data_IF_333233500762
#
_entry.id   IF_333233500762
#
_cell.length_a   1.000
_cell.length_b   1.000
_cell.length_c   1.000
_cell.angle_alpha   90.00
_cell.angle_beta   90.00
_cell.angle_gamma   90.00
#
_symmetry.space_group_name_H-M   'P 1'
#
loop_
_entity.id
_entity.type
_entity.pdbx_description
1 polymer ?
#
# COMPACT_ATOMS: atom_id res chain seq x y z
N UNK A 1 5.95 16.09 -20.56
CA UNK A 1 4.87 15.31 -21.24
C UNK A 1 4.80 14.69 -19.87
N UNK A 2 5.13 13.18 -19.68
CA UNK A 2 4.65 12.11 -18.32
C UNK A 2 4.79 12.61 -17.12
N UNK A 3 5.76 13.21 -17.03
CA UNK A 3 6.18 13.88 -15.33
C UNK A 3 5.00 15.28 -14.89
N UNK A 4 5.25 15.94 -15.94
CA UNK A 4 3.64 17.03 -15.69
C UNK A 4 2.85 16.43 -15.90
N UNK A 5 2.33 15.26 -16.50
CA UNK A 5 0.93 14.77 -15.86
C UNK A 5 0.84 14.55 -14.74
N UNK A 6 1.65 14.13 -13.89
CA UNK A 6 1.55 13.75 -12.56
C UNK A 6 1.77 12.14 -12.45
N UNK A 7 2.15 11.43 -13.60
CA UNK A 7 2.07 10.13 -13.86
C UNK A 7 3.38 9.17 -13.15
N UNK A 8 4.71 10.31 -12.97
CA UNK A 8 5.99 9.61 -12.65
C UNK A 8 5.69 9.25 -11.06
N UNK A 9 6.26 8.45 -10.05
CA UNK A 9 6.67 8.68 -9.03
C UNK A 9 7.50 10.05 -7.95
N UNK A 10 7.48 9.98 -7.23
CA UNK A 10 7.87 11.25 -6.12
C UNK A 10 9.23 10.40 -6.21
N UNK A 11 10.67 11.39 -6.32
CA UNK A 11 11.49 10.75 -6.33
C UNK A 11 12.43 10.79 -4.65
N UNK A 12 12.74 9.83 -4.03
CA UNK A 12 13.35 10.04 -2.38
C UNK A 12 13.95 11.13 -2.09
N UNK A 13 14.73 12.05 -3.30
CA UNK A 13 14.96 13.40 -2.92
C UNK A 13 13.97 14.05 -2.96
N UNK A 14 12.41 13.91 -3.67
CA UNK A 14 11.39 15.41 -3.86
C UNK A 14 11.24 14.98 -2.48
N UNK A 15 10.97 13.74 -2.32
CA UNK A 15 10.40 13.93 -0.99
C UNK A 15 10.74 14.02 0.24
N UNK A 16 12.41 14.00 0.45
CA UNK A 16 13.20 14.84 1.43
C UNK A 16 13.63 16.05 1.52
N UNK A 17 13.33 17.14 0.27
CA UNK A 17 12.92 18.13 0.10
C UNK A 17 11.47 18.75 0.33
N UNK A 18 10.75 18.47 0.32
CA UNK A 18 8.99 18.39 0.79
C UNK A 18 9.01 18.70 2.12
N UNK A 19 9.39 17.42 2.88
CA UNK A 19 9.42 17.23 4.22
C UNK A 19 10.32 18.32 4.68
N UNK A 20 11.68 18.72 4.44
CA UNK A 20 12.40 19.56 4.76
C UNK A 20 11.72 20.89 4.80
N UNK A 21 10.79 21.12 3.50
CA UNK A 21 9.80 22.30 3.31
C UNK A 21 9.03 22.52 4.43
N UNK A 22 8.40 21.55 5.01
CA UNK A 22 7.62 21.19 5.94
C UNK A 22 7.68 21.54 7.36
N UNK A 23 9.22 21.67 7.46
CA UNK A 23 10.24 22.51 8.81
C UNK A 23 9.89 20.69 9.50
N UNK A 24 10.49 19.48 8.86
CA UNK A 24 10.73 18.67 9.70
C UNK A 24 12.56 18.44 9.34
N UNK A 25 12.89 18.41 11.34
CA UNK A 25 14.29 18.42 11.37
C UNK A 25 15.38 17.75 10.55
N UNK A 26 16.17 17.47 10.82
CA UNK A 26 16.78 16.24 9.77
C UNK A 26 17.33 14.89 11.42
N UNK A 27 16.60 15.41 12.03
CA UNK A 27 16.92 14.35 13.07
C UNK A 27 15.51 13.26 13.16
N UNK A 28 14.38 13.62 11.96
CA UNK A 28 12.97 12.83 12.20
C UNK A 28 13.68 11.83 11.62
N UNK A 29 12.99 10.49 12.27
CA UNK A 29 13.19 9.03 11.69
C UNK A 29 12.85 9.23 11.03
N UNK A 30 13.17 8.53 9.78
CA UNK A 30 12.06 8.28 8.23
C UNK A 30 12.49 6.51 8.15
N UNK A 31 10.82 6.42 8.01
CA UNK A 31 10.80 4.42 7.70
C UNK A 31 10.52 4.67 6.38
N UNK A 32 11.01 3.96 5.17
CA UNK A 32 11.44 3.35 3.85
C UNK A 32 10.06 2.38 3.97
N UNK A 33 9.33 2.54 3.49
CA UNK A 33 8.21 1.50 3.21
C UNK A 33 8.68 0.88 1.54
N UNK A 34 8.28 -0.34 1.20
CA UNK A 34 8.45 -1.16 0.13
C UNK A 34 9.40 -1.95 -0.44
N UNK A 35 9.44 -2.47 -1.44
CA UNK A 35 10.73 -3.48 -1.89
C UNK A 35 11.71 -2.42 -2.66
N UNK A 36 12.90 -3.39 -2.55
CA UNK A 36 14.06 -2.32 -3.20
C UNK A 36 13.73 -1.27 -4.20
N UNK A 37 13.80 0.20 -4.41
CA UNK A 37 14.07 1.32 -4.82
C UNK A 37 14.27 0.93 -6.46
N UNK A 38 13.60 1.06 -7.21
CA UNK A 38 14.14 0.99 -8.72
C UNK A 38 15.55 2.13 -8.68
N UNK A 39 16.60 1.54 -8.84
CA UNK A 39 17.96 2.45 -8.88
C UNK A 39 18.99 2.10 -7.46
N UNK A 40 18.48 1.05 -7.06
CA UNK A 40 18.74 0.52 -5.39
C UNK A 40 19.46 1.79 -4.59
N UNK A 41 20.58 1.95 -3.53
CA UNK A 41 20.85 2.49 -2.89
C UNK A 41 21.66 3.69 -3.40
N UNK A 42 22.04 4.30 -4.43
CA UNK A 42 22.47 5.15 -5.02
C UNK A 42 21.10 6.50 -4.80
N UNK A 43 19.86 5.79 -5.00
CA UNK A 43 18.77 7.14 -5.45
C UNK A 43 18.53 7.43 -3.75
N UNK A 44 19.00 7.10 -2.55
CA UNK A 44 18.68 6.79 -1.65
C UNK A 44 19.67 8.34 -0.88
N UNK A 45 20.86 7.77 -1.52
CA UNK A 45 21.93 9.23 -0.84
C UNK A 45 21.24 10.43 -0.72
N UNK A 46 20.44 11.70 -1.40
CA UNK A 46 19.96 12.18 -1.28
C UNK A 46 19.31 12.49 0.16
N UNK A 47 18.10 11.57 0.08
CA UNK A 47 17.32 11.83 1.30
C UNK A 47 18.51 11.22 2.39
N UNK A 48 19.21 10.38 2.27
CA UNK A 48 19.61 10.22 3.46
C UNK A 48 21.02 11.24 4.35
N UNK A 49 21.39 11.92 3.14
CA UNK A 49 21.98 13.46 3.34
C UNK A 49 21.06 14.41 4.14
N UNK A 50 19.63 14.79 3.92
CA UNK A 50 18.76 15.36 4.01
C UNK A 50 18.18 14.94 5.93
N UNK A 51 18.20 13.94 5.83
CA UNK A 51 17.65 12.67 6.79
C UNK A 51 18.97 11.76 7.24
N UNK A 52 19.60 11.80 8.34
CA UNK A 52 20.68 10.60 8.37
C UNK A 52 19.63 9.51 9.32
N UNK A 53 18.35 9.61 9.83
CA UNK A 53 18.00 8.39 10.29
C UNK A 53 16.76 7.98 9.65
N UNK A 54 17.59 7.44 8.66
CA UNK A 54 16.59 6.53 7.38
C UNK A 54 16.56 4.87 7.73
N UNK A 55 15.54 4.60 7.94
CA UNK A 55 15.54 3.49 8.69
C UNK A 55 14.39 2.22 7.66
N UNK A 56 14.86 1.35 7.83
CA UNK A 56 13.96 -0.27 6.85
C UNK A 56 13.67 -0.94 7.76
N UNK A 57 12.83 -2.35 7.27
CA UNK A 57 12.60 -3.04 7.92
C UNK A 57 14.07 -4.21 8.09
N UNK A 58 15.16 -3.72 7.43
CA UNK A 58 16.37 -4.61 7.97
C UNK A 58 17.13 -3.85 9.15
N UNK A 59 16.66 -2.59 8.99
CA UNK A 59 16.78 -1.93 10.41
C UNK A 59 16.52 -2.08 12.04
N UNK A 60 15.30 -1.89 11.12
CA UNK A 60 14.23 -1.99 11.79
C UNK A 60 13.85 -3.89 13.08
N UNK A 61 14.15 -4.82 12.10
CA UNK A 61 13.95 -5.93 13.38
C UNK A 61 15.38 -6.77 12.85
N UNK A 62 15.77 -7.70 13.93
CA UNK A 62 16.88 -8.04 13.69
C UNK A 62 16.85 -9.59 12.51
N UNK A 63 17.83 -10.00 12.33
CA UNK A 63 18.10 -11.08 10.96
C UNK A 63 17.08 -12.39 11.87
N UNK A 64 17.34 -12.81 13.39
CA UNK A 64 16.30 -14.04 13.92
C UNK A 64 15.15 -13.48 13.35
N UNK A 65 14.37 -12.24 13.81
CA UNK A 65 13.05 -11.87 14.23
C UNK A 65 12.72 -11.78 12.18
N UNK A 66 13.16 -11.68 11.43
CA UNK A 66 13.18 -11.77 10.12
C UNK A 66 13.08 -12.94 9.16
N UNK A 67 14.10 -13.86 10.08
CA UNK A 67 13.93 -15.36 10.06
C UNK A 67 12.54 -15.99 10.40
N UNK A 68 12.06 -15.75 11.94
CA UNK A 68 10.84 -15.95 12.33
C UNK A 68 9.98 -16.07 11.52
N UNK A 69 9.76 -14.61 11.15
CA UNK A 69 8.56 -13.87 9.79
C UNK A 69 8.16 -14.65 8.73
N UNK A 70 9.69 -15.64 8.66
CA UNK A 70 9.52 -16.66 7.33
C UNK A 70 9.57 -17.90 7.82
N UNK A 71 8.84 -18.46 8.53
CA UNK A 71 8.32 -20.09 8.58
C UNK A 71 9.43 -20.92 7.71
N UNK A 72 10.03 -21.79 8.77
CA UNK A 72 10.67 -23.19 8.40
C UNK A 72 10.37 -23.56 7.17
N UNK A 73 11.32 -23.39 6.11
CA UNK A 73 11.08 -23.67 4.68
C UNK A 73 11.11 -25.09 4.47
N UNK A 74 10.95 -26.03 4.48
CA UNK A 74 10.89 -27.28 3.55
C UNK A 74 12.34 -27.29 2.49
N UNK A 75 13.24 -27.79 2.47
CA UNK A 75 14.55 -27.83 1.24
C UNK A 75 13.68 -28.22 0.45
N UNK A 76 13.60 -26.94 -0.74
CA UNK A 76 13.39 -27.47 -2.13
C UNK A 76 14.28 -28.62 -2.43
N UNK A 77 13.86 -29.69 -3.46
CA UNK A 77 15.21 -30.84 -3.80
C UNK A 77 15.78 -29.67 -5.67
N UNK A 78 17.10 -29.58 -5.16
CA UNK A 78 17.75 -28.84 -5.76
C UNK A 78 17.46 -29.74 -7.53
N UNK A 79 16.50 -28.68 -8.22
CA UNK A 79 16.62 -29.34 -9.49
C UNK A 79 17.69 -28.93 -10.15
N UNK A 80 18.52 -30.10 -10.41
CA UNK A 80 20.15 -29.75 -10.66
C UNK A 80 20.57 -28.89 -10.05
N UNK A 81 21.54 -29.63 -9.24
CA UNK A 81 23.19 -29.24 -9.15
C UNK A 81 23.68 -28.76 -9.89
N UNK A 82 23.58 -27.12 -10.31
CA UNK A 82 24.87 -27.02 -11.43
C UNK A 82 25.68 -27.30 -10.35
N UNK A 83 26.40 -28.43 -10.74
CA UNK A 83 27.60 -28.54 -10.60
C UNK A 83 28.48 -27.75 -10.79
N UNK A 84 29.08 -26.43 -10.32
CA UNK A 84 30.32 -25.37 -10.69
C UNK A 84 30.97 -26.32 -11.19
N UNK A 85 31.57 -26.32 -12.52
CA UNK A 85 32.72 -27.22 -12.85
C UNK A 85 34.10 -27.25 -11.90
N UNK A 86 34.18 -28.42 -11.51
CA UNK A 86 34.88 -28.46 -10.37
C UNK A 86 36.38 -27.67 -10.14
N UNK A 87 36.70 -26.70 -9.53
CA UNK A 87 37.25 -25.53 -9.33
C UNK A 87 38.76 -26.01 -9.80
N UNK A 88 39.26 -26.00 -10.71
CA UNK A 88 40.81 -26.43 -11.14
C UNK A 88 41.50 -25.56 -10.62
N UNK A 89 42.65 -26.21 -9.96
CA UNK A 89 43.65 -25.46 -9.20
C UNK A 89 44.34 -24.48 -9.71
N UNK A 90 44.83 -23.26 -9.60
CA UNK A 90 45.25 -22.84 -10.43
C UNK A 90 46.57 -23.25 -11.46
N UNK A 91 46.95 -24.21 -10.66
CA UNK A 91 48.47 -24.97 -11.72
C UNK A 91 47.50 -25.29 -13.17
N UNK A 92 46.28 -26.27 -12.68
CA UNK A 92 45.96 -26.75 -13.78
C UNK A 92 45.00 -25.48 -14.58
N UNK A 93 44.81 -24.47 -14.18
CA UNK A 93 43.95 -23.56 -15.32
C UNK A 93 45.71 -22.70 -15.83
N UNK A 94 47.11 -23.05 -15.70
CA UNK A 94 47.92 -22.52 -16.16
C UNK A 94 48.30 -23.50 -16.90
N UNK A 95 48.36 -25.04 -16.61
CA UNK A 95 48.90 -25.91 -17.82
C UNK A 95 47.70 -26.24 -18.99
N UNK A 96 46.40 -25.33 -18.95
CA UNK A 96 45.39 -25.75 -19.58
C UNK A 96 45.73 -24.47 -20.73
N UNK A 97 46.05 -23.06 -19.93
CA UNK A 97 46.10 -21.96 -20.22
C UNK A 97 47.66 -21.84 -21.76
N UNK A 98 48.56 -22.76 -21.07
CA UNK A 98 49.84 -23.30 -21.64
C UNK A 98 49.35 -24.14 -23.11
N UNK A 99 48.70 -24.74 -22.66
CA UNK A 99 48.41 -26.17 -23.59
C UNK A 99 47.25 -25.90 -24.65
N UNK A 100 46.52 -24.52 -24.60
CA UNK A 100 45.41 -24.16 -25.55
C UNK A 100 46.39 -23.19 -26.69
N UNK A 101 46.28 -24.16 -28.24
CA UNK A 101 46.48 -23.92 -28.93
C UNK A 101 46.69 -22.17 -29.62
N UNK A 102 47.12 -22.20 -30.41
CA UNK A 102 47.36 -20.78 -30.96
C UNK A 102 45.99 -19.76 -31.06
N UNK A 103 45.83 -18.70 -30.13
CA UNK A 103 44.92 -18.12 -29.90
C UNK A 103 43.95 -18.16 -31.61
N UNK A 104 42.51 -17.96 -31.54
CA UNK A 104 42.32 -17.12 -33.11
C UNK A 104 42.27 -16.02 -32.23
N UNK A 105 43.02 -15.30 -33.70
CA UNK A 105 43.16 -13.51 -33.76
C UNK A 105 41.80 -13.29 -33.51
N UNK A 106 41.35 -12.47 -32.91
CA UNK A 106 40.27 -11.41 -32.38
C UNK A 106 39.90 -11.54 -34.10
N UNK A 107 38.66 -12.23 -34.05
CA UNK A 107 37.57 -11.78 -35.46
C UNK A 107 37.50 -10.43 -35.56
N UNK A 108 37.82 -9.76 -36.67
CA UNK A 108 37.12 -8.43 -37.27
C UNK A 108 35.82 -8.47 -36.16
N UNK A 109 35.30 -6.84 -35.86
CA UNK A 109 34.05 -6.92 -35.80
C UNK A 109 33.00 -7.25 -36.32
N UNK A 110 32.08 -8.40 -36.13
CA UNK A 110 31.01 -8.53 -36.91
C UNK A 110 30.67 -7.68 -37.51
N UNK A 111 30.62 -7.39 -38.91
CA UNK A 111 29.88 -5.78 -39.48
C UNK A 111 28.34 -6.00 -38.83
N UNK A 112 27.81 -5.03 -38.40
CA UNK A 112 26.76 -4.19 -37.81
C UNK A 112 25.87 -4.64 -38.51
N UNK A 113 25.03 -6.08 -37.48
CA UNK A 113 24.02 -6.69 -38.34
C UNK A 113 22.99 -6.05 -38.37
N UNK A 114 22.12 -5.92 -39.43
CA UNK A 114 20.73 -5.17 -39.89
C UNK A 114 20.06 -5.35 -38.59
N UNK A 115 19.64 -4.39 -37.53
CA UNK A 115 18.44 -4.66 -36.55
C UNK A 115 17.35 -5.18 -37.67
N UNK A 116 16.68 -5.98 -37.47
CA UNK A 116 15.42 -6.57 -37.81
C UNK A 116 14.03 -6.51 -37.24
N UNK A 117 12.99 -5.63 -37.60
CA UNK A 117 11.95 -5.34 -36.94
C UNK A 117 11.45 -6.32 -35.93
N UNK A 118 11.76 -7.60 -35.86
CA UNK A 118 11.82 -9.23 -34.96
C UNK A 118 12.92 -9.29 -33.86
N UNK A 119 13.69 -8.34 -33.74
CA UNK A 119 14.87 -8.22 -32.77
C UNK A 119 13.73 -8.13 -31.27
N UNK A 120 13.25 -9.34 -30.86
CA UNK A 120 12.56 -9.99 -29.69
C UNK A 120 12.41 -9.09 -28.94
N UNK A 121 11.71 -7.74 -28.48
CA UNK A 121 11.87 -7.15 -27.22
C UNK A 121 11.74 -7.93 -25.77
N UNK A 122 12.51 -7.58 -24.94
CA UNK A 122 12.56 -8.20 -23.43
C UNK A 122 13.60 -9.00 -23.09
N UNK A 123 14.17 -8.97 -22.20
CA UNK A 123 15.47 -9.65 -21.56
C UNK A 123 15.49 -11.24 -21.63
N UNK A 124 14.34 -11.63 -21.37
CA UNK A 124 13.89 -13.38 -21.79
C UNK A 124 14.13 -13.54 -23.30
N UNK A 125 13.16 -13.01 -23.69
CA UNK A 125 13.62 -13.50 -25.26
C UNK A 125 15.13 -13.33 -25.85
N UNK A 126 15.63 -12.79 -25.41
CA UNK A 126 17.38 -12.97 -25.33
C UNK A 126 17.89 -14.09 -24.81
N UNK A 127 17.69 -14.75 -23.61
CA UNK A 127 18.19 -15.66 -22.67
C UNK A 127 17.66 -16.92 -23.22
N UNK A 128 16.29 -17.22 -23.27
CA UNK A 128 15.31 -18.18 -23.62
C UNK A 128 15.31 -18.53 -25.04
N UNK A 129 15.48 -17.50 -25.79
CA UNK A 129 15.09 -17.35 -27.53
C UNK A 129 13.94 -17.54 -27.51
N UNK A 130 13.01 -17.92 -26.34
CA UNK A 130 11.09 -17.46 -26.50
C UNK A 130 10.69 -16.61 -26.32
N UNK A 131 9.85 -15.99 -27.08
CA UNK A 131 9.11 -14.79 -26.73
C UNK A 131 8.03 -14.34 -25.54
N UNK A 132 8.25 -15.80 -24.75
CA UNK A 132 7.31 -15.59 -23.84
C UNK A 132 8.35 -15.98 -22.55
N UNK A 133 8.28 -15.17 -21.41
CA UNK A 133 8.66 -15.35 -20.11
C UNK A 133 8.38 -16.67 -19.44
N UNK A 134 9.36 -16.99 -18.90
CA UNK A 134 9.71 -18.50 -18.71
C UNK A 134 8.53 -18.25 -17.24
N UNK A 135 7.61 -19.98 -16.91
CA UNK A 135 7.13 -19.87 -15.15
C UNK A 135 7.90 -19.36 -14.94
N UNK A 136 8.07 -19.30 -13.37
CA UNK A 136 8.27 -18.83 -12.74
C UNK A 136 9.35 -20.06 -11.42
N UNK A 137 10.25 -20.59 -11.45
CA UNK A 137 10.65 -21.83 -10.37
C UNK A 137 10.50 -21.39 -9.18
N UNK A 138 10.33 -22.39 -8.31
CA UNK A 138 9.67 -22.97 -7.26
C UNK A 138 10.55 -22.02 -5.99
N UNK A 139 11.97 -21.75 -6.67
CA UNK A 139 12.48 -20.41 -6.19
C UNK A 139 12.28 -19.16 -5.82
N UNK A 140 11.55 -18.84 -7.04
CA UNK A 140 11.08 -17.39 -7.42
C UNK A 140 9.79 -17.48 -6.70
N UNK A 141 8.87 -18.44 -6.71
CA UNK A 141 7.41 -18.43 -6.25
C UNK A 141 7.66 -18.12 -4.59
N UNK A 142 8.65 -18.70 -4.00
CA UNK A 142 9.37 -18.73 -2.67
C UNK A 142 9.91 -16.93 -2.23
N UNK A 143 10.46 -16.64 -3.19
CA UNK A 143 10.95 -15.50 -2.88
C UNK A 143 10.48 -14.29 -2.80
N UNK A 144 9.11 -14.68 -3.87
CA UNK A 144 7.84 -13.90 -3.81
C UNK A 144 6.88 -14.03 -2.97
N UNK A 145 7.02 -14.78 -2.41
CA UNK A 145 6.08 -15.00 -1.00
C UNK A 145 6.71 -14.26 0.48
N UNK A 146 8.12 -14.21 0.18
CA UNK A 146 9.10 -13.53 1.47
C UNK A 146 8.91 -12.48 0.86
N UNK A 147 8.85 -11.95 -0.09
CA UNK A 147 8.40 -10.31 -0.34
C UNK A 147 7.13 -9.82 -0.07
N UNK A 148 6.30 -10.57 -0.21
CA UNK A 148 4.62 -10.03 0.17
C UNK A 148 4.69 -10.17 1.72
N UNK A 149 5.58 -11.58 2.74
CA UNK A 149 5.37 -10.71 4.10
C UNK A 149 6.14 -9.63 4.31
N UNK A 150 7.12 -9.39 3.67
CA UNK A 150 8.22 -8.47 4.38
C UNK A 150 7.15 -7.08 3.68
N UNK A 151 6.30 -6.96 2.92
CA UNK A 151 5.53 -5.85 2.13
C UNK A 151 4.38 -5.70 3.39
N UNK A 152 3.89 -6.60 3.83
CA UNK A 152 2.99 -6.54 5.02
C UNK A 152 3.60 -6.02 6.27
N UNK A 153 5.05 -6.26 6.40
CA UNK A 153 5.60 -5.33 7.59
C UNK A 153 5.59 -4.02 7.23
N UNK A 154 6.12 -3.79 6.18
CA UNK A 154 6.06 -2.39 5.80
C UNK A 154 4.86 -1.52 6.01
N UNK A 155 3.84 -2.20 5.14
CA UNK A 155 1.97 -1.91 5.70
C UNK A 155 2.29 -1.40 6.78
N UNK A 156 2.52 -2.49 7.60
CA UNK A 156 1.84 -2.19 9.46
C UNK A 156 2.66 -0.87 9.75
N UNK A 157 4.36 -0.89 9.51
CA UNK A 157 4.88 0.30 10.05
C UNK A 157 3.90 1.58 9.30
N UNK A 158 3.97 1.51 7.88
CA UNK A 158 3.08 2.54 7.14
C UNK A 158 1.99 3.04 8.37
N UNK A 159 0.95 2.41 8.11
CA UNK A 159 0.03 2.45 8.99
C UNK A 159 0.18 3.28 10.23
N UNK A 160 0.85 2.59 10.94
CA UNK A 160 1.47 2.51 12.12
C UNK A 160 2.15 4.44 12.38
N UNK A 161 2.83 4.57 11.55
CA UNK A 161 3.35 6.04 11.63
C UNK A 161 2.55 6.85 11.97
N UNK A 162 2.87 7.78 12.65
CA UNK A 162 2.71 9.32 13.01
C UNK A 162 2.23 10.39 11.78
N UNK A 163 2.97 10.42 10.41
CA UNK A 163 3.16 10.67 9.27
C UNK A 163 3.20 9.87 7.96
N UNK A 164 2.36 9.45 6.87
CA UNK A 164 2.61 9.11 5.93
C UNK A 164 2.38 9.99 4.71
N UNK A 165 3.56 9.54 4.01
CA UNK A 165 3.71 10.20 2.74
C UNK A 165 3.70 9.43 1.61
N UNK A 166 2.83 9.44 0.46
CA UNK A 166 3.27 8.34 -0.40
C UNK A 166 4.11 8.83 -1.29
N UNK A 167 4.93 8.06 -1.83
CA UNK A 167 5.86 8.32 -3.25
C UNK A 167 5.55 8.38 -4.12
N UNK A 168 4.17 6.73 -4.05
CA UNK A 168 3.33 6.79 -5.86
C UNK A 168 2.03 6.59 -5.38
N UNK A 169 0.92 7.12 -5.86
CA UNK A 169 -0.54 6.69 -5.87
C UNK A 169 -1.01 6.91 -7.07
N UNK A 170 -1.79 5.65 -7.25
CA UNK A 170 -2.49 5.20 -8.43
C UNK A 170 -2.03 5.11 -9.77
N UNK A 171 -1.42 4.25 -10.19
CA UNK A 171 -0.49 3.51 -11.58
C UNK A 171 -1.65 3.69 -12.54
N UNK A 172 -2.87 3.69 -12.20
CA UNK A 172 -3.97 3.87 -13.68
C UNK A 172 -4.43 2.26 -13.49
N UNK A 173 -4.04 1.31 -13.22
CA UNK A 173 -4.23 -0.20 -13.22
C UNK A 173 -5.94 -0.36 -12.77
N UNK A 174 -6.26 0.73 -11.94
CA UNK A 174 -7.64 0.20 -11.55
C UNK A 174 -7.69 -0.51 -10.11
N UNK A 175 -6.91 -1.17 -9.96
CA UNK A 175 -6.37 -1.40 -8.90
C UNK A 175 -5.95 -0.67 -7.04
N UNK A 176 -6.37 -0.90 -5.96
CA UNK A 176 -5.27 -0.33 -5.41
C UNK A 176 -4.02 -0.56 -5.11
N UNK A 177 -2.66 0.65 -5.15
CA UNK A 177 -1.56 -0.31 -4.98
C UNK A 177 -1.29 0.05 -3.36
N UNK A 178 -0.06 -0.13 -2.84
CA UNK A 178 0.23 -0.54 -1.83
C UNK A 178 0.26 1.30 -1.18
N UNK A 179 0.36 2.18 -1.72
CA UNK A 179 0.10 3.59 -1.33
C UNK A 179 -1.08 3.64 -0.71
N UNK A 180 -2.59 3.06 -1.49
CA UNK A 180 -3.72 3.54 -1.85
C UNK A 180 -4.29 2.76 -0.35
N UNK A 181 -4.21 1.50 -0.43
CA UNK A 181 -4.54 0.61 0.44
C UNK A 181 -3.98 1.44 2.23
N UNK A 182 -2.76 2.13 2.33
CA UNK A 182 -2.11 2.56 3.55
C UNK A 182 -2.82 3.59 3.91
N UNK A 183 -3.53 4.50 2.76
CA UNK A 183 -3.99 6.05 2.67
C UNK A 183 -5.48 5.17 3.49
N UNK A 184 -5.78 4.30 3.16
CA UNK A 184 -7.29 4.06 2.84
C UNK A 184 -7.49 3.39 4.32
N UNK A 185 -6.64 2.55 4.82
CA UNK A 185 -6.52 1.76 5.71
C UNK A 185 -6.24 3.00 7.14
N UNK A 186 -5.28 3.89 6.92
CA UNK A 186 -5.04 5.61 7.83
C UNK A 186 -6.30 6.08 7.82
N UNK A 187 -6.95 6.07 7.03
CA UNK A 187 -8.51 6.77 6.58
C UNK A 187 -9.54 5.75 7.35
N UNK A 188 -9.53 4.99 7.75
CA UNK A 188 -10.67 3.75 8.62
C UNK A 188 -10.25 3.74 9.76
N UNK A 189 -9.22 3.60 10.33
CA UNK A 189 -8.75 3.14 11.83
C UNK A 189 -8.19 4.68 12.29
N UNK A 190 -7.35 5.42 11.54
CA UNK A 190 -6.70 6.77 11.92
C UNK A 190 -6.49 7.94 11.21
N UNK A 191 -8.21 8.33 10.96
CA UNK A 191 -8.45 9.31 10.12
C UNK A 191 -8.07 10.66 10.83
N UNK A 192 -7.37 10.98 12.23
CA UNK A 192 -6.52 11.75 12.71
C UNK A 192 -5.36 11.76 12.18
N UNK A 193 -4.53 10.88 11.67
CA UNK A 193 -3.24 10.65 11.88
C UNK A 193 -2.39 11.36 10.21
N UNK A 194 -1.70 11.92 10.32
CA UNK A 194 -1.16 12.53 9.19
C UNK A 194 -1.27 12.03 8.21
N UNK A 195 -1.71 12.11 7.06
CA UNK A 195 -1.02 11.42 6.07
C UNK A 195 -1.72 12.75 4.62
N UNK A 196 -0.43 12.68 4.15
CA UNK A 196 0.00 13.51 3.06
C UNK A 196 -1.05 12.86 1.64
N UNK A 197 -1.09 13.75 0.75
CA UNK A 197 -1.88 13.70 -0.23
C UNK A 197 -1.58 14.55 -1.45
N UNK A 198 0.02 14.33 -1.77
CA UNK A 198 0.74 15.50 -2.73
C UNK A 198 0.06 15.33 -4.34
N UNK A 199 -0.40 16.61 -4.86
CA UNK A 199 -0.67 16.56 -6.30
C UNK A 199 0.55 16.12 -6.73
N UNK A 200 0.84 15.27 -7.48
CA UNK A 200 2.12 15.08 -8.59
C UNK A 200 2.64 16.06 -9.59
N UNK A 201 1.29 17.12 -10.13
CA UNK A 201 1.36 17.82 -11.37
C UNK A 201 1.67 19.19 -10.41
N UNK A 202 1.32 19.28 -9.16
CA UNK A 202 1.61 20.88 -8.69
C UNK A 202 3.34 20.73 -8.31
N UNK A 203 3.13 19.24 -7.87
CA UNK A 203 4.73 18.88 -7.49
C UNK A 203 5.73 18.95 -8.94
N UNK A 204 5.50 18.51 -9.54
CA UNK A 204 6.44 18.61 -10.83
C UNK A 204 6.44 19.99 -11.36
N UNK A 205 5.65 21.16 -11.11
CA UNK A 205 5.62 22.32 -11.70
C UNK A 205 6.93 23.21 -10.52
N UNK A 206 6.45 22.93 -9.11
CA UNK A 206 7.22 23.45 -7.90
C UNK A 206 8.72 22.89 -8.18
N UNK A 207 9.13 22.09 -8.94
CA UNK A 207 10.55 21.30 -8.69
C UNK A 207 10.71 21.69 -9.94
N UNK A 208 9.90 21.96 -11.03
CA UNK A 208 10.43 22.64 -12.76
C UNK A 208 11.05 24.26 -12.59
N UNK A 209 10.34 24.94 -11.62
CA UNK A 209 10.86 26.30 -11.11
C UNK A 209 12.31 26.43 -10.19
N UNK A 210 12.85 25.18 -9.64
CA UNK A 210 13.57 25.32 -8.51
C UNK A 210 14.69 24.46 -9.35
N UNK A 211 14.77 23.91 -10.66
CA UNK A 211 15.84 23.13 -11.10
C UNK A 211 16.78 23.56 -11.02
N UNK A 212 17.28 24.71 -11.29
CA UNK A 212 18.88 24.80 -11.15
C UNK A 212 19.62 25.35 -9.29
N UNK A 213 18.53 25.45 -8.30
CA UNK A 213 18.88 25.31 -6.67
C UNK A 213 17.97 24.82 -6.45
N UNK A 214 17.87 23.46 -6.13
CA UNK A 214 17.28 22.73 -5.46
C UNK A 214 17.43 22.55 -4.24
N UNK A 215 18.82 22.80 -3.75
CA UNK A 215 19.13 22.54 -1.85
C UNK A 215 19.04 23.98 -1.63
N UNK A 216 18.66 24.56 -2.01
CA UNK A 216 18.10 26.48 -1.52
C UNK A 216 16.90 27.16 -2.09
N UNK A 217 16.36 26.27 -1.53
CA UNK A 217 14.92 27.11 -1.73
C UNK A 217 14.64 27.91 -1.33
N UNK A 218 13.94 28.93 -2.59
CA UNK A 218 13.62 30.45 -1.99
C UNK A 218 11.96 30.32 -1.08
N UNK A 219 12.43 31.30 -0.45
CA UNK A 219 11.32 31.35 0.69
C UNK A 219 9.73 31.24 0.12
N UNK A 220 9.47 31.62 -0.70
CA UNK A 220 8.36 31.26 -1.59
C UNK A 220 7.84 30.34 -2.04
N UNK A 221 8.69 29.29 -2.49
CA UNK A 221 8.86 28.09 -2.80
C UNK A 221 8.22 27.08 -1.30
N UNK A 222 9.44 27.60 -0.14
CA UNK A 222 9.02 26.53 0.94
C UNK A 222 7.27 27.07 1.16
N UNK A 223 6.69 28.11 1.02
CA UNK A 223 5.55 28.67 1.28
C UNK A 223 4.58 27.66 0.15
N UNK A 224 4.62 27.79 -0.55
CA UNK A 224 3.93 27.26 -1.35
C UNK A 224 3.82 25.86 -1.38
N UNK A 225 5.07 24.75 -0.99
CA UNK A 225 4.86 23.25 -0.79
C UNK A 225 4.22 23.15 0.50
N UNK A 226 5.00 24.04 1.98
CA UNK A 226 3.93 24.40 2.58
C UNK A 226 2.23 24.07 3.02
N UNK A 227 1.86 25.43 2.22
CA UNK A 227 0.30 26.06 1.11
C UNK A 227 -0.22 24.27 1.26
N UNK A 228 -0.23 23.75 -0.08
CA UNK A 228 -0.18 22.73 -0.79
C UNK A 228 -0.09 21.31 0.06
N UNK A 229 0.82 21.19 0.84
CA UNK A 229 0.83 20.18 1.97
C UNK A 229 -0.24 20.33 2.90
N UNK A 230 -0.40 21.30 3.70
CA UNK A 230 -1.33 21.46 4.33
C UNK A 230 -2.59 21.10 4.46
N UNK A 231 -3.25 21.67 3.01
CA UNK A 231 -4.22 21.82 2.36
C UNK A 231 -4.41 20.15 2.07
N UNK A 232 -3.86 19.39 1.46
CA UNK A 232 -3.88 18.00 1.28
C UNK A 232 -4.20 17.28 2.78
N UNK A 233 -4.08 17.83 3.59
CA UNK A 233 -4.63 17.12 4.90
C UNK A 233 -5.38 18.03 5.69
N UNK A 234 -6.11 18.85 4.80
CA UNK A 234 -7.29 19.28 5.10
C UNK A 234 -8.43 18.59 3.92
N UNK A 235 -10.08 18.71 4.50
CA UNK A 235 -10.88 18.53 3.79
C UNK A 235 -10.78 18.43 2.56
N UNK A 236 -9.96 19.61 1.82
CA UNK A 236 -9.90 19.58 0.46
C UNK A 236 -9.08 18.02 -0.17
N UNK A 237 -8.18 18.20 0.34
CA UNK A 237 -7.06 16.75 0.02
C UNK A 237 -8.00 15.09 0.11
N UNK A 238 -9.20 15.55 1.45
CA UNK A 238 -10.25 14.31 1.41
C UNK A 238 -10.82 14.21 0.23
N UNK A 239 -11.68 15.41 0.27
CA UNK A 239 -12.65 15.18 -0.89
C UNK A 239 -11.49 15.22 -2.29
N UNK A 240 -10.24 15.78 -2.60
CA UNK A 240 -10.16 15.28 -4.04
C UNK A 240 -9.90 13.81 -3.79
N UNK A 241 -9.50 12.71 -2.73
CA UNK A 241 -8.98 11.90 -3.22
C UNK A 241 -10.39 10.90 -2.77
N UNK A 242 -11.26 11.69 -2.47
CA UNK A 242 -12.52 10.58 -2.89
C UNK A 242 -13.22 10.92 -4.25
N UNK A 243 -12.79 11.45 -5.03
CA UNK A 243 -13.62 11.74 -6.47
C UNK A 243 -12.07 10.56 -7.09
N UNK A 244 -11.18 10.63 -6.65
CA UNK A 244 -9.84 9.96 -7.21
C UNK A 244 -9.48 8.62 -6.97
N UNK A 245 -9.65 8.16 -5.98
CA UNK A 245 -9.64 6.75 -5.40
C UNK A 245 -10.87 6.20 -5.74
N UNK A 246 -11.75 6.73 -5.01
CA UNK A 246 -13.03 6.14 -4.31
C UNK A 246 -13.67 5.36 -5.18
N UNK A 247 -13.59 5.94 -6.58
CA UNK A 247 -13.92 5.32 -7.81
C UNK A 247 -13.48 3.65 -8.34
N UNK A 248 -12.19 3.75 -7.86
CA UNK A 248 -11.02 2.73 -8.11
C UNK A 248 -11.41 1.80 -7.18
N UNK A 249 -11.45 1.65 -6.02
CA UNK A 249 -11.43 0.84 -4.56
C UNK A 249 -11.76 1.54 -3.47
N UNK A 250 -12.77 0.74 -2.94
CA UNK A 250 -13.07 0.81 -1.62
C UNK A 250 -11.66 0.66 -0.81
N UNK A 251 -10.97 0.01 -0.71
CA UNK A 251 -9.61 -0.37 -0.26
C UNK A 251 -9.04 1.38 0.18
N UNK A 252 -9.04 1.88 -0.71
CA UNK A 252 -7.99 3.24 -1.08
C UNK A 252 -8.63 4.34 -0.56
N UNK A 253 -10.05 3.75 -0.42
CA UNK A 253 -10.70 5.05 0.22
C UNK A 253 -11.97 5.02 0.99
N UNK A 254 -11.72 4.21 2.10
CA UNK A 254 -13.17 3.33 2.60
C UNK A 254 -14.27 4.10 3.47
N UNK A 255 -14.49 5.34 3.08
CA UNK A 255 -15.19 6.03 3.49
C UNK A 255 -16.83 5.30 3.16
N UNK A 256 -17.55 4.81 4.16
CA UNK A 256 -18.60 4.51 3.56
C UNK A 256 -19.44 6.05 3.61
N UNK A 257 -19.07 6.41 2.25
CA UNK A 257 -20.39 7.49 2.09
C UNK A 257 -21.71 6.66 2.51
N UNK A 258 -22.52 7.05 3.35
CA UNK A 258 -24.16 6.79 3.82
C UNK A 258 -24.46 6.20 2.48
N UNK A 259 -24.51 6.46 1.42
CA UNK A 259 -25.11 6.74 0.30
C UNK A 259 -25.06 5.97 -0.59
N UNK A 260 -25.84 4.68 0.30
CA UNK A 260 -27.09 4.23 0.12
C UNK A 260 -28.33 5.07 0.12
N UNK A 261 -28.74 5.71 -0.55
CA UNK A 261 -30.28 6.62 -0.31
C UNK A 261 -30.71 5.25 -0.36
N UNK A 262 -31.66 4.96 1.29
CA UNK A 262 -33.10 4.36 1.37
C UNK A 262 -34.41 5.60 0.48
N UNK A 263 -34.73 4.77 -0.44
CA UNK A 263 -36.42 6.11 -0.66
C UNK A 263 -37.04 6.32 0.23
N UNK A 264 -37.15 7.24 1.01
CA UNK A 264 -37.68 8.30 1.44
C UNK A 264 -38.82 9.28 0.94
N UNK A 265 -39.84 9.17 1.46
CA UNK A 265 -40.99 10.25 1.05
C UNK A 265 -40.92 11.25 0.31
N UNK A 266 -39.52 11.72 1.73
CA UNK A 266 -39.23 13.47 1.58
C UNK A 266 -37.72 13.37 0.55
N UNK A 267 -38.35 14.53 -0.39
CA UNK A 267 -37.07 15.00 -1.72
C UNK A 267 -35.78 15.65 -0.97
N UNK A 268 -34.81 15.56 -0.64
CA UNK A 268 -33.68 16.00 -0.03
C UNK A 268 -33.55 17.32 -0.72
N UNK A 269 -33.30 18.25 0.42
CA UNK A 269 -32.40 20.00 -0.01
C UNK A 269 -31.06 19.31 -0.56
N UNK A 270 -30.81 19.34 -1.89
CA UNK A 270 -29.83 19.00 -2.34
C UNK A 270 -28.78 20.52 -1.91
N UNK A 271 -27.98 19.83 -1.37
CA UNK A 271 -26.61 20.86 -0.85
C UNK A 271 -25.62 20.81 -1.76
N UNK A 272 -25.05 22.45 -1.98
CA UNK A 272 -24.08 22.82 -2.84
C UNK A 272 -22.97 23.27 -2.57
N UNK A 273 -21.67 22.55 -2.59
CA UNK A 273 -20.68 23.09 -2.81
C UNK A 273 -19.96 24.96 -3.22
N UNK A 274 -19.02 25.41 -2.91
CA UNK A 274 -18.89 26.86 -3.36
C UNK A 274 -18.51 26.37 -5.01
N UNK A 275 -18.40 25.07 -5.04
CA UNK A 275 -17.62 24.96 -6.80
C UNK A 275 -18.73 24.12 -7.49
N UNK A 276 -19.79 24.62 -6.56
CA UNK A 276 -20.82 24.59 -7.44
C UNK A 276 -21.88 22.73 -7.66
N UNK A 277 -20.50 21.75 -7.15
CA UNK A 277 -20.71 20.18 -6.96
C UNK A 277 -21.77 20.00 -5.86
N UNK A 278 -22.78 19.12 -6.25
CA UNK A 278 -23.37 18.54 -5.23
C UNK A 278 -23.25 17.88 -3.91
N UNK A 279 -22.65 18.40 -2.65
CA UNK A 279 -22.46 17.51 -1.56
C UNK A 279 -23.38 16.59 -1.13
N UNK A 280 -24.43 16.86 -0.68
CA UNK A 280 -25.80 16.06 -0.48
C UNK A 280 -26.89 16.05 -1.56
N UNK A 281 -27.41 14.44 -1.43
CA UNK A 281 -28.71 15.05 -1.77
C UNK A 281 -28.65 14.01 -3.80
N UNK A 282 -27.17 13.71 -4.14
CA UNK A 282 -27.31 13.28 -5.38
C UNK A 282 -26.54 11.44 -5.26
N UNK A 283 -26.49 10.85 -3.67
CA UNK A 283 -26.36 9.43 -3.62
C UNK A 283 -26.74 8.27 -4.41
N UNK A 284 -26.62 6.95 -4.68
CA UNK A 284 -27.21 5.82 -5.34
C UNK A 284 -28.02 5.56 -4.43
N UNK A 285 -29.36 4.92 -4.97
CA UNK A 285 -30.07 4.25 -3.77
C UNK A 285 -29.76 2.92 -3.86
N UNK A 286 -29.70 2.39 -2.39
CA UNK A 286 -29.42 0.95 -2.02
C UNK A 286 -30.25 -0.06 -2.58
N UNK A 287 -29.17 -1.08 -2.80
CA UNK A 287 -29.63 -2.67 -3.30
C UNK A 287 -31.12 -2.76 -2.83
N UNK A 288 -31.92 -3.72 -2.78
CA UNK A 288 -33.09 -3.73 -2.26
C UNK A 288 -33.32 -4.46 -0.91
N UNK A 289 -32.15 -5.40 -0.66
CA UNK A 289 -31.90 -6.31 0.98
C UNK A 289 -31.62 -5.46 1.71
N UNK A 290 -30.74 -4.45 1.77
CA UNK A 290 -30.64 -3.23 2.24
C UNK A 290 -31.77 -2.52 3.42
N UNK A 291 -32.93 -2.54 2.55
CA UNK A 291 -34.02 -1.55 2.97
C UNK A 291 -34.95 -2.57 4.52
N UNK A 292 -34.69 -3.79 4.17
CA UNK A 292 -35.15 -4.22 5.53
C UNK A 292 -34.80 -4.59 7.00
N UNK A 293 -33.55 -3.81 6.81
CA UNK A 293 -32.73 -3.80 7.98
C UNK A 293 -33.45 -2.86 9.45
N UNK A 294 -33.67 -2.29 8.67
CA UNK A 294 -35.14 -0.98 9.59
C UNK A 294 -36.33 -1.66 10.23
N UNK A 295 -37.01 -2.25 9.18
CA UNK A 295 -38.23 -3.02 9.90
C UNK A 295 -38.38 -4.03 11.08
N UNK A 296 -36.94 -4.03 11.65
CA UNK A 296 -36.90 -4.95 13.37
C UNK A 296 -36.42 -3.95 14.21
N UNK A 297 -36.38 -2.64 13.93
CA UNK A 297 -36.11 -1.62 14.98
C UNK A 297 -36.93 -0.77 15.96
N UNK A 298 -38.24 -0.74 15.75
CA UNK A 298 -39.57 0.30 15.49
C UNK A 298 -40.99 -0.73 16.22
N UNK A 299 -40.57 -1.75 16.80
CA UNK A 299 -42.04 -1.83 17.83
C UNK A 299 -41.70 -1.19 19.06
N UNK A 300 -42.08 -0.22 19.93
CA UNK A 300 -42.38 0.00 20.92
C UNK A 300 -43.68 -0.89 21.35
N UNK A 301 -43.39 -1.62 22.41
CA UNK A 301 -44.43 -2.16 22.91
C UNK A 301 -45.33 -1.43 23.94
N UNK A 302 -46.67 -1.47 23.50
CA UNK A 302 -47.40 -1.02 23.84
C UNK A 302 -48.86 -1.87 24.08
N UNK A 303 -49.38 -2.56 24.41
CA UNK A 303 -50.85 -3.17 25.32
C UNK A 303 -51.15 -4.17 24.13
N UNK A 304 -51.01 -5.34 24.87
CA UNK A 304 -52.38 -6.13 25.21
C UNK A 304 -53.42 -6.28 23.43
N UNK A 305 -53.69 -7.39 23.19
CA UNK A 305 -55.18 -7.94 23.28
C UNK A 305 -54.85 -9.04 22.14
N UNK A 306 -54.71 -10.45 22.79
CA UNK A 306 -55.58 -11.54 23.26
C UNK A 306 -56.52 -12.37 21.73
N UNK A 307 -56.51 -13.75 21.88
CA UNK A 307 -57.36 -14.53 20.91
C UNK A 307 -57.02 -14.65 19.48
N UNK A 308 -56.50 -16.14 18.60
CA UNK A 308 -56.61 -17.30 19.71
C UNK A 308 -56.82 -18.26 17.99
N UNK A 309 -56.05 -19.55 18.87
CA UNK A 309 -56.23 -20.80 18.10
C UNK A 309 -56.12 -21.22 16.64
N UNK A 310 -55.08 -22.35 16.97
CA UNK A 310 -55.01 -23.89 16.76
C UNK A 310 -53.98 -24.24 15.41
N UNK A 311 -53.61 -25.54 15.68
CA UNK A 311 -53.30 -26.67 15.07
C UNK A 311 -51.59 -26.67 13.84
N UNK A 312 -51.22 -27.29 14.22
CA UNK A 312 -50.72 -28.52 14.82
C UNK A 312 -49.20 -29.02 14.37
N UNK A 313 -49.03 -29.17 15.25
CA UNK A 313 -47.68 -30.82 15.60
C UNK A 313 -46.69 -31.25 14.36
N UNK A 314 -45.49 -31.39 14.99
CA UNK A 314 -44.85 -32.29 14.50
C UNK A 314 -43.14 -31.87 14.67
N UNK A 315 -42.64 -31.96 16.30
CA UNK A 315 -42.08 -33.52 16.39
C UNK A 315 -40.46 -33.42 16.15
N UNK A 316 -39.93 -33.10 16.55
CA UNK A 316 -38.63 -34.18 17.54
C UNK A 316 -38.34 -33.64 18.84
N UNK A 317 -38.12 -33.38 19.63
CA UNK A 317 -37.58 -33.05 20.50
C UNK A 317 -36.02 -34.06 20.78
N UNK A 318 -35.45 -33.77 21.35
CA UNK A 318 -34.81 -34.49 22.47
C UNK A 318 -32.97 -33.92 23.24
N UNK A 319 -32.91 -33.53 24.78
CA UNK A 319 -33.20 -33.21 25.19
C UNK A 319 -32.51 -32.67 26.26
N UNK A 320 -32.87 -31.66 27.08
CA UNK A 320 -33.05 -32.05 28.49
C UNK A 320 -31.59 -32.02 29.67
N UNK A 321 -31.37 -30.83 30.29
CA UNK A 321 -32.13 -30.07 31.99
C UNK A 321 -31.17 -28.57 31.96
N UNK A 322 -31.41 -27.82 31.86
CA UNK A 322 -32.79 -27.44 32.97
C UNK A 322 -31.58 -27.04 34.94
N UNK A 323 -31.47 -25.31 35.19
CA UNK A 323 -32.09 -24.64 36.34
C UNK A 323 -31.40 -23.36 35.65
N UNK A 324 -32.77 -22.74 35.80
CA UNK A 324 -33.53 -21.72 36.95
C UNK A 324 -32.42 -20.17 37.18
N UNK A 325 -32.65 -19.43 36.66
CA UNK A 325 -33.11 -18.26 37.69
C UNK A 325 -32.05 -17.00 37.70
N UNK A 326 -32.37 -16.15 37.08
CA UNK A 326 -33.09 -14.51 37.35
C UNK A 326 -32.14 -14.02 38.38
N UNK A 327 -31.50 -12.87 38.04
CA UNK A 327 -31.73 -11.71 37.09
C UNK A 327 -31.47 -10.24 37.95
N UNK A 328 -31.13 -9.37 36.69
CA UNK A 328 -30.26 -7.95 36.67
C UNK A 328 -28.79 -7.52 38.13
N UNK A 329 -28.40 -6.84 37.12
CA UNK A 329 -28.38 -5.39 37.49
C UNK A 329 -28.16 -4.53 38.79
N UNK A 330 -27.14 -3.94 39.26
CA UNK A 330 -26.27 -3.02 38.30
C UNK A 330 -25.55 -2.09 39.28
N UNK A 331 -24.57 -1.45 38.80
CA UNK A 331 -24.29 -0.16 39.91
C UNK A 331 -23.14 -0.28 40.70
N UNK A 332 -21.62 -0.05 40.35
CA UNK A 332 -20.63 0.77 40.84
C UNK A 332 -20.47 0.79 42.54
N UNK A 333 -18.87 0.18 43.02
CA UNK A 333 -18.33 1.50 43.10
C UNK A 333 -17.16 0.78 43.42
N UNK A 334 -16.00 1.91 43.32
CA UNK A 334 -14.65 1.72 43.20
C UNK A 334 -13.92 1.23 44.68
N UNK A 335 -13.08 0.56 44.83
CA UNK A 335 -11.79 1.07 45.62
C UNK A 335 -10.63 -0.16 45.23
N UNK A 336 -9.65 0.37 45.36
CA UNK A 336 -8.49 -0.42 45.62
C UNK A 336 -7.43 -1.31 44.94
N UNK A 337 -6.43 -1.16 44.89
CA UNK A 337 -5.27 -2.32 43.86
C UNK A 337 -4.65 -3.37 44.76
N UNK A 338 -4.08 -4.46 44.29
CA UNK A 338 -3.45 -5.77 45.13
C UNK A 338 -3.03 -5.97 43.61
N UNK A 339 -1.57 -5.85 43.88
CA UNK A 339 -0.73 -6.28 42.71
C UNK A 339 -0.38 -8.05 43.17
N UNK A 340 -0.39 -9.28 41.67
CA UNK A 340 -0.18 -10.41 42.10
C UNK A 340 -1.54 -11.06 42.31
N UNK A 341 -2.49 -11.82 40.99
CA UNK A 341 -2.52 -12.90 40.80
C UNK A 341 -2.80 -12.86 38.99
#
# INVERSE_FOLDING_TARGET
>A
MRRENGSCPLMPEEVGLLLRAMAYPSQTIIYLAGSETFGGQRLLIPLRALFPNLVDRTTLCSETELLDLVSPEAPLLADNIFRPALQKSEQQVIDEWKKAGPRPRPLPPPPDRPIYQHEKEGWYAWITETDKEPDPSPMDLRKQAHRLIWDALDYMVSVEAHAFIPGFNNDGSGWPDFSGLVIGQRLYERASSRTYRPDKKKIATLFNIMRDDMYHPKRNWTLSVKEHLNRSLSEDGLIWQSLLSKPKSFLSHPLPECSCRIPSVEIPKQIKGKDGRILYGGEEQCPKWMHSARAGGAIDNDKESAEDNEDAVEQLESDVTDVTSCLTSLIDHDEEWDPND
#
